data_IF_143108586313
#
_entry.id   IF_143108586313
#
_cell.length_a   1.000
_cell.length_b   1.000
_cell.length_c   1.000
_cell.angle_alpha   90.00
_cell.angle_beta   90.00
_cell.angle_gamma   90.00
#
_symmetry.space_group_name_H-M   'P 1'
#
loop_
_entity.id
_entity.type
_entity.pdbx_description
1 polymer ?
#
# COMPACT_ATOMS: atom_id res chain seq x y z
N UNK A 1 -19.24 -10.05 -9.46
CA UNK A 1 -18.93 -9.16 -7.92
C UNK A 1 -19.94 -8.40 -7.55
N UNK A 2 -21.37 -8.12 -8.19
CA UNK A 2 -22.10 -7.70 -6.84
C UNK A 2 -22.68 -8.60 -6.23
N UNK A 3 -22.54 -10.13 -6.34
CA UNK A 3 -23.15 -11.14 -5.30
C UNK A 3 -22.15 -11.41 -4.30
N UNK A 4 -20.91 -10.68 -5.08
CA UNK A 4 -19.69 -10.99 -4.12
C UNK A 4 -20.07 -9.59 -3.12
N UNK A 5 -20.11 -8.36 -3.01
CA UNK A 5 -20.56 -7.26 -2.80
C UNK A 5 -21.44 -7.64 -1.59
N UNK A 6 -23.01 -8.37 -2.20
CA UNK A 6 -23.48 -8.68 -0.84
C UNK A 6 -23.24 -9.43 0.16
N UNK A 7 -22.58 -10.93 -0.59
CA UNK A 7 -21.71 -11.82 0.31
C UNK A 7 -20.72 -10.81 1.54
N UNK A 8 -20.13 -10.17 0.97
CA UNK A 8 -19.16 -9.52 1.45
C UNK A 8 -19.52 -8.38 2.71
N UNK A 9 -20.77 -8.00 2.45
CA UNK A 9 -21.70 -7.31 3.23
C UNK A 9 -22.56 -8.13 4.60
N UNK A 10 -22.84 -8.88 3.87
CA UNK A 10 -22.95 -9.98 4.83
C UNK A 10 -22.37 -10.35 6.08
N UNK A 11 -20.72 -10.62 5.71
CA UNK A 11 -19.65 -11.21 6.77
C UNK A 11 -19.33 -9.61 7.77
N UNK A 12 -19.65 -8.67 6.95
CA UNK A 12 -18.60 -7.85 7.01
C UNK A 12 -19.63 -6.44 8.67
N UNK A 13 -20.98 -7.01 8.32
CA UNK A 13 -21.77 -7.05 9.25
C UNK A 13 -22.47 -7.72 10.54
N UNK A 14 -21.62 -9.03 10.72
CA UNK A 14 -21.75 -10.13 11.20
C UNK A 14 -20.79 -9.82 12.25
N UNK A 15 -21.12 -10.19 13.62
CA UNK A 15 -20.42 -9.01 14.81
C UNK A 15 -19.38 -10.56 15.10
N UNK A 16 -19.33 -11.45 14.99
CA UNK A 16 -18.54 -12.40 14.97
C UNK A 16 -17.32 -12.65 13.34
N UNK A 17 -18.35 -12.66 12.55
CA UNK A 17 -17.52 -13.26 11.43
C UNK A 17 -16.83 -11.93 10.43
N UNK A 18 -17.35 -10.65 11.02
CA UNK A 18 -16.73 -9.41 10.19
C UNK A 18 -15.37 -9.16 10.91
N UNK A 19 -15.25 -9.05 12.07
CA UNK A 19 -14.07 -8.74 12.87
C UNK A 19 -12.94 -9.74 12.53
N UNK A 20 -13.62 -11.51 12.34
CA UNK A 20 -13.03 -12.20 12.12
C UNK A 20 -12.13 -12.42 10.56
N UNK A 21 -12.94 -11.71 9.88
CA UNK A 21 -12.05 -11.67 8.35
C UNK A 21 -11.28 -10.75 8.52
N UNK A 22 -11.80 -9.05 9.03
CA UNK A 22 -10.27 -8.00 9.42
C UNK A 22 -9.54 -8.58 9.95
N UNK A 23 -9.37 -9.52 10.88
CA UNK A 23 -8.13 -10.20 11.46
C UNK A 23 -7.29 -10.62 10.60
N UNK A 24 -8.14 -11.89 9.85
CA UNK A 24 -7.45 -12.35 8.92
C UNK A 24 -6.75 -11.89 7.60
N UNK A 25 -7.07 -10.28 7.13
CA UNK A 25 -7.06 -9.87 5.87
C UNK A 25 -5.53 -8.54 6.79
N UNK A 26 -5.52 -8.57 7.93
CA UNK A 26 -3.90 -7.84 8.63
C UNK A 26 -3.20 -9.08 9.29
N UNK A 27 -3.07 -10.67 8.49
CA UNK A 27 -1.94 -11.40 8.47
C UNK A 27 -0.92 -10.99 7.20
N UNK A 28 0.45 -11.36 7.68
CA UNK A 28 0.91 -11.26 6.30
C UNK A 28 0.71 -11.77 5.50
N UNK A 29 1.16 -11.21 3.84
CA UNK A 29 0.92 -11.87 3.25
C UNK A 29 1.53 -13.25 2.40
N UNK A 30 1.71 -14.18 2.19
CA UNK A 30 2.04 -15.03 2.00
C UNK A 30 3.83 -14.85 0.93
N UNK A 31 3.22 -14.01 0.07
CA UNK A 31 4.33 -13.47 -0.85
C UNK A 31 5.29 -12.47 -0.07
N UNK A 32 5.39 -11.21 0.66
CA UNK A 32 5.92 -10.96 2.08
C UNK A 32 6.41 -12.13 2.97
N UNK A 33 6.47 -13.35 2.96
CA UNK A 33 6.98 -14.19 3.98
C UNK A 33 8.21 -15.02 3.34
N UNK A 34 7.50 -15.31 1.92
CA UNK A 34 8.54 -15.85 1.17
C UNK A 34 9.87 -14.43 0.56
N UNK A 35 9.98 -13.71 0.83
CA UNK A 35 10.61 -12.27 0.31
C UNK A 35 11.51 -11.92 1.39
N UNK A 36 11.05 -12.09 2.84
CA UNK A 36 11.13 -11.50 4.09
C UNK A 36 12.88 -11.97 4.06
N UNK A 37 13.38 -13.38 3.90
CA UNK A 37 14.43 -13.64 3.81
C UNK A 37 15.73 -12.69 2.83
N UNK A 38 14.88 -12.61 2.20
CA UNK A 38 15.70 -11.82 0.86
C UNK A 38 15.97 -9.75 1.11
N UNK A 39 14.87 -9.59 1.53
CA UNK A 39 14.94 -8.51 2.48
C UNK A 39 15.50 -8.48 3.26
N UNK A 40 15.13 -9.24 4.48
CA UNK A 40 16.48 -8.94 5.71
C UNK A 40 17.82 -8.77 5.16
N UNK A 41 18.57 -9.79 4.60
CA UNK A 41 19.97 -9.95 4.05
C UNK A 41 20.43 -9.00 2.70
N UNK A 42 19.65 -8.03 2.11
CA UNK A 42 19.71 -7.70 1.34
C UNK A 42 19.39 -5.60 1.04
N UNK A 43 18.25 -5.79 2.16
CA UNK A 43 17.42 -4.58 2.18
C UNK A 43 17.02 -4.01 1.37
N UNK A 44 16.30 -4.65 -0.24
CA UNK A 44 16.05 -3.76 -1.11
C UNK A 44 15.08 -5.30 -1.73
N UNK A 45 14.13 -5.06 -2.14
CA UNK A 45 12.97 -5.86 -2.93
C UNK A 45 12.44 -4.76 -4.46
N UNK A 46 12.94 -5.19 -5.36
CA UNK A 46 12.23 -4.84 -6.81
C UNK A 46 11.01 -5.44 -7.06
N UNK A 47 9.90 -4.60 -7.17
CA UNK A 47 8.29 -5.49 -7.30
C UNK A 47 8.17 -4.60 -8.76
N UNK A 48 7.10 -4.54 -9.65
CA UNK A 48 6.45 -4.41 -10.34
C UNK A 48 6.13 -3.07 -10.12
N UNK A 49 5.40 -2.16 -9.20
CA UNK A 49 4.69 -0.86 -9.22
C UNK A 49 5.60 -0.20 -8.06
N UNK A 50 6.21 -0.86 -7.19
CA UNK A 50 6.81 -0.84 -6.08
C UNK A 50 8.11 -0.90 -5.76
N UNK A 51 9.18 -0.27 -5.64
CA UNK A 51 10.31 -0.48 -5.30
C UNK A 51 10.55 0.08 -3.45
N UNK A 52 11.21 -1.28 -3.26
CA UNK A 52 11.36 -1.54 -1.02
C UNK A 52 12.60 -1.17 -1.19
N UNK A 53 13.33 0.05 -0.31
CA UNK A 53 14.83 -0.07 0.09
C UNK A 53 14.67 -0.06 1.43
N UNK A 54 15.25 -0.49 2.38
CA UNK A 54 15.62 0.11 3.99
C UNK A 54 16.84 0.43 3.39
N UNK A 55 17.23 1.54 4.58
CA UNK A 55 18.41 2.47 4.73
C UNK A 55 18.20 3.50 6.07
N UNK A 56 19.42 2.85 6.64
CA UNK A 56 19.66 3.98 7.79
C UNK A 56 18.04 3.29 8.91
N UNK A 57 17.61 2.40 8.94
CA UNK A 57 16.67 1.95 9.63
C UNK A 57 14.92 2.35 9.34
N UNK A 58 14.76 3.51 8.05
CA UNK A 58 13.94 3.47 7.82
C UNK A 58 13.55 2.78 6.03
N UNK A 59 12.37 2.33 5.97
CA UNK A 59 12.05 1.67 4.61
C UNK A 59 11.12 2.88 3.48
N UNK A 60 12.24 2.73 2.53
CA UNK A 60 11.60 3.81 1.18
C UNK A 60 10.72 2.83 0.31
N UNK A 61 9.51 2.90 0.52
CA UNK A 61 8.58 2.74 -0.45
C UNK A 61 8.86 3.76 -1.91
N UNK A 62 9.16 3.13 -2.72
CA UNK A 62 8.90 4.38 -4.12
C UNK A 62 7.84 3.70 -5.01
N UNK A 63 6.77 4.18 -5.44
CA UNK A 63 5.60 4.16 -6.30
C UNK A 63 6.54 4.48 -7.97
N UNK A 64 6.85 3.16 -8.74
CA UNK A 64 7.88 3.19 -9.76
C UNK A 64 6.95 2.80 -11.10
N UNK A 65 5.37 3.40 -11.16
CA UNK A 65 5.23 3.27 -12.54
C UNK A 65 5.11 4.54 -13.05
N UNK A 66 6.61 4.30 -13.99
CA UNK A 66 6.70 6.01 -14.57
C UNK A 66 5.86 5.89 -15.68
N UNK A 67 5.71 5.19 -16.24
CA UNK A 67 4.91 5.34 -18.04
C UNK A 67 3.46 5.94 -17.42
N UNK A 68 2.38 5.21 -16.45
CA UNK A 68 1.63 6.01 -16.06
C UNK A 68 1.12 6.47 -15.02
N UNK A 69 2.26 7.36 -14.03
CA UNK A 69 2.22 8.45 -13.22
C UNK A 69 1.41 7.67 -12.01
N UNK A 70 2.11 6.67 -11.37
CA UNK A 70 1.20 5.24 -10.32
C UNK A 70 -0.26 5.31 -10.70
N UNK A 71 -1.15 5.27 -11.95
CA UNK A 71 -2.06 5.27 -11.44
C UNK A 71 -2.82 3.36 -11.08
N UNK A 72 -3.49 3.69 -10.05
CA UNK A 72 -3.52 2.00 -9.40
C UNK A 72 -4.07 0.99 -10.22
N UNK A 73 -4.11 -0.28 -9.62
CA UNK A 73 -4.40 -1.42 -10.38
C UNK A 73 -3.67 -2.55 -9.36
N UNK A 74 -4.63 -3.82 -9.41
CA UNK A 74 -4.26 -4.72 -8.96
C UNK A 74 -2.95 -5.40 -8.87
N UNK A 75 -2.21 -4.69 -9.86
CA UNK A 75 -0.69 -5.85 -9.73
C UNK A 75 -0.17 -4.32 -8.49
N UNK A 76 -0.40 -2.84 -8.61
CA UNK A 76 -0.03 -2.43 -7.44
C UNK A 76 -0.68 -3.04 -5.96
N UNK A 77 -1.75 -2.61 -5.83
CA UNK A 77 -2.13 -3.41 -4.99
C UNK A 77 -1.40 -4.80 -3.85
N UNK A 78 -1.13 -5.40 -4.80
CA UNK A 78 -0.65 -6.80 -4.13
C UNK A 78 1.07 -6.27 -3.55
N UNK A 79 1.45 -5.57 -5.22
CA UNK A 79 2.86 -4.80 -4.12
C UNK A 79 3.10 -3.99 -2.92
N UNK A 80 2.31 -3.48 -3.15
CA UNK A 80 2.10 -2.55 -1.98
C UNK A 80 1.37 -3.28 -0.64
N UNK A 81 1.39 -4.30 -0.31
CA UNK A 81 0.41 -4.67 0.83
C UNK A 81 1.62 -6.08 0.81
N UNK A 82 2.71 -6.19 -0.02
CA UNK A 82 3.44 -6.90 -0.11
C UNK A 82 4.93 -6.12 0.74
N UNK A 83 4.86 -4.89 0.24
CA UNK A 83 6.01 -3.78 1.10
C UNK A 83 5.55 -3.20 2.18
N UNK A 84 4.42 -3.50 2.75
CA UNK A 84 4.15 -2.63 3.74
C UNK A 84 4.11 -4.33 4.96
N UNK A 85 4.01 -5.05 4.22
CA UNK A 85 4.16 -6.91 5.16
C UNK A 85 5.35 -6.80 5.55
N UNK A 86 6.68 -6.61 4.73
CA UNK A 86 7.87 -6.73 4.19
C UNK A 86 8.55 -5.49 5.55
N UNK A 87 8.04 -4.44 5.45
CA UNK A 87 8.37 -3.05 6.43
C UNK A 87 7.98 -3.54 7.66
N UNK A 88 7.00 -4.21 8.13
CA UNK A 88 6.64 -4.24 9.21
C UNK A 88 7.00 -5.44 10.46
N UNK A 89 7.50 -6.44 9.60
CA UNK A 89 8.02 -7.82 9.66
C UNK A 89 9.49 -7.64 9.65
N UNK A 90 10.23 -7.00 8.95
CA UNK A 90 11.84 -6.79 9.14
C UNK A 90 12.15 -5.87 10.43
N UNK A 91 12.74 -6.37 11.90
CA UNK A 91 13.14 -5.62 13.13
C UNK A 91 13.81 -4.67 12.36
N UNK A 92 14.99 -4.56 11.43
CA UNK A 92 15.81 -2.91 11.37
C UNK A 92 14.72 -1.87 10.57
N UNK A 93 13.44 -1.98 10.52
CA UNK A 93 12.74 -0.72 10.14
C UNK A 93 12.26 -0.42 11.34
N UNK A 94 12.72 1.10 11.26
CA UNK A 94 11.74 1.59 12.71
C UNK A 94 10.54 2.83 12.06
N UNK A 95 10.59 2.96 10.58
CA UNK A 95 9.71 4.17 10.32
C UNK A 95 9.42 4.24 8.78
N UNK A 96 8.70 4.06 8.18
CA UNK A 96 8.50 3.88 6.49
C UNK A 96 7.94 5.63 6.08
N UNK A 97 8.72 5.47 4.69
CA UNK A 97 8.37 6.55 4.27
C UNK A 97 7.68 6.13 2.64
N UNK A 98 6.64 6.31 2.54
CA UNK A 98 6.13 6.41 0.68
C UNK A 98 6.10 7.12 -0.39
N UNK A 99 6.76 7.32 -1.30
CA UNK A 99 6.89 8.51 -1.85
C UNK A 99 6.74 8.18 -3.47
N UNK A 100 6.32 8.80 -4.28
CA UNK A 100 6.64 8.91 -5.57
C UNK A 100 7.87 8.88 -6.72
N UNK A 101 8.25 7.61 -7.75
CA UNK A 101 9.61 8.19 -8.45
C UNK A 101 9.21 8.71 -9.18
N UNK A 102 10.37 8.61 -10.26
CA UNK A 102 10.58 9.79 -10.99
C UNK A 102 10.11 9.10 -12.51
N UNK A 103 9.10 9.92 -13.80
CA UNK A 103 8.58 9.30 -14.72
C UNK A 103 9.01 9.74 -15.48
N UNK A 104 8.88 8.76 -16.58
CA UNK A 104 8.98 8.61 -18.01
C UNK A 104 8.21 8.98 -19.33
N UNK A 105 7.20 9.57 -18.52
CA UNK A 105 6.03 9.97 -19.60
C UNK A 105 6.32 11.05 -19.75
N UNK A 106 6.54 11.39 -20.88
CA UNK A 106 6.61 13.12 -21.99
C UNK A 106 6.64 14.28 -20.78
N UNK A 107 5.30 14.12 -20.53
CA UNK A 107 4.75 15.20 -19.65
C UNK A 107 4.88 15.54 -18.63
N UNK A 108 5.79 14.66 -18.00
CA UNK A 108 6.00 14.42 -16.61
C UNK A 108 7.88 13.93 -16.76
N UNK A 109 8.85 13.74 -17.56
CA UNK A 109 9.81 13.41 -17.68
C UNK A 109 10.76 13.80 -16.75
N UNK A 110 11.89 13.06 -15.95
CA UNK A 110 12.64 13.55 -15.04
C UNK A 110 11.59 14.53 -13.21
N UNK A 111 10.46 14.44 -13.60
CA UNK A 111 9.44 14.88 -12.22
C UNK A 111 9.31 13.59 -11.56
N UNK A 112 8.99 13.68 -9.91
CA UNK A 112 8.24 13.21 -9.67
C UNK A 112 6.77 12.85 -9.72
N UNK A 113 5.91 11.53 -9.27
CA UNK A 113 5.16 12.17 -9.31
C UNK A 113 4.49 11.14 -8.18
N UNK A 114 3.22 11.51 -7.21
CA UNK A 114 3.15 10.10 -6.18
C UNK A 114 1.79 9.70 -6.86
N UNK A 115 1.26 9.93 -6.97
CA UNK A 115 -0.23 8.79 -7.44
C UNK A 115 -1.33 9.63 -8.57
N UNK A 116 -1.59 9.26 -9.38
CA UNK A 116 -2.92 9.51 -10.57
C UNK A 116 -3.73 8.97 -9.63
N UNK A 117 -4.08 8.38 -8.79
CA UNK A 117 -5.30 7.72 -8.31
C UNK A 117 -5.70 6.31 -9.60
N UNK A 118 -7.07 5.72 -9.25
CA UNK A 118 -7.22 4.70 -10.12
C UNK A 118 -6.89 4.62 -11.48
N UNK A 119 -6.24 3.39 -11.92
CA UNK A 119 -6.31 3.68 -13.92
C UNK A 119 -7.31 3.46 -14.57
N UNK A 120 -8.26 4.43 -14.91
CA UNK A 120 -9.50 4.43 -15.68
C UNK A 120 -9.28 3.55 -16.51
N UNK A 121 -7.86 3.44 -17.44
CA UNK A 121 -8.18 2.54 -18.63
C UNK A 121 -8.43 1.26 -18.09
N UNK A 122 -8.33 0.40 -17.43
CA UNK A 122 -8.00 -0.95 -16.27
C UNK A 122 -9.62 -0.76 -15.88
N UNK A 123 -10.40 0.32 -15.80
CA UNK A 123 -11.75 0.44 -14.82
C UNK A 123 -12.98 0.11 -16.37
N UNK A 124 -12.60 1.11 -17.40
CA UNK A 124 -13.08 0.55 -18.36
C UNK A 124 -12.73 -0.74 -19.63
N UNK A 125 -11.93 -1.33 -19.08
CA UNK A 125 -11.87 -2.70 -19.93
C UNK A 125 -11.84 -3.68 -18.60
N UNK A 126 -12.55 -3.05 -17.39
CA UNK A 126 -13.25 -4.48 -16.78
C UNK A 126 -12.20 -5.54 -15.74
N UNK A 127 -11.02 -4.42 -15.98
CA UNK A 127 -9.51 -5.16 -15.24
C UNK A 127 -9.43 -4.60 -13.10
N UNK A 128 -10.68 -3.90 -12.94
CA UNK A 128 -10.47 -3.53 -11.82
C UNK A 128 -11.24 -4.61 -10.84
N UNK A 129 -11.27 -5.31 -10.74
CA UNK A 129 -12.06 -6.07 -9.47
C UNK A 129 -12.21 -5.67 -8.43
N UNK A 130 -13.43 -5.95 -7.82
CA UNK A 130 -13.91 -5.34 -6.82
C UNK A 130 -13.45 -6.08 -5.28
N UNK A 131 -13.13 -7.08 -5.29
CA UNK A 131 -12.59 -7.97 -4.17
C UNK A 131 -10.87 -7.89 -4.10
N UNK A 132 -10.31 -8.39 -5.55
CA UNK A 132 -8.70 -8.24 -5.39
C UNK A 132 -8.03 -6.61 -5.38
N UNK A 133 -9.05 -5.78 -5.56
CA UNK A 133 -8.58 -4.01 -6.21
C UNK A 133 -9.22 -3.26 -4.67
N UNK A 134 -10.73 -3.20 -4.93
CA UNK A 134 -11.70 -2.19 -4.45
C UNK A 134 -11.87 -2.36 -3.10
N UNK A 135 -12.18 -3.92 -2.61
CA UNK A 135 -11.33 -4.35 -1.47
C UNK A 135 -10.24 -4.66 -0.56
N UNK A 136 -9.13 -5.24 -1.25
CA UNK A 136 -8.19 -5.58 -0.62
C UNK A 136 -7.26 -4.29 -0.73
N UNK A 137 -7.54 -3.08 -0.89
CA UNK A 137 -6.80 -2.47 -0.44
C UNK A 137 -6.80 -1.78 0.77
N UNK A 138 -8.23 -1.49 0.98
CA UNK A 138 -8.81 -1.17 2.17
C UNK A 138 -8.65 -2.24 3.34
N UNK A 139 -9.02 -3.33 3.13
CA UNK A 139 -8.77 -4.17 4.30
C UNK A 139 -7.50 -4.78 4.64
N UNK A 140 -6.66 -4.67 3.99
CA UNK A 140 -4.98 -5.35 3.44
C UNK A 140 -4.18 -4.23 3.84
N UNK A 141 -3.38 -3.49 3.24
CA UNK A 141 -2.43 -3.27 3.37
C UNK A 141 -2.57 -1.30 3.85
N UNK A 142 -4.22 -0.77 3.61
CA UNK A 142 -4.34 0.53 4.25
C UNK A 142 -4.54 0.21 5.98
N UNK A 143 -5.44 -0.62 5.81
CA UNK A 143 -5.84 -1.07 6.94
C UNK A 143 -4.32 -1.35 8.33
N UNK A 144 -3.60 -2.18 7.40
CA UNK A 144 -2.28 -2.99 7.99
C UNK A 144 -1.08 -1.45 8.14
N UNK A 145 -1.24 -0.46 7.36
CA UNK A 145 -0.60 1.08 7.73
C UNK A 145 -1.13 1.81 8.93
N UNK A 146 -2.25 1.45 9.25
CA UNK A 146 -3.35 2.27 10.09
C UNK A 146 -3.18 0.99 11.63
N UNK A 147 -3.31 -0.04 11.88
CA UNK A 147 -3.25 -0.91 12.86
C UNK A 147 -2.22 -1.26 12.95
N UNK A 148 -1.42 -1.69 11.96
CA UNK A 148 0.12 -2.84 12.03
C UNK A 148 -0.84 -4.07 11.75
N UNK A 149 0.61 -4.77 11.63
CA UNK A 149 0.33 -6.47 10.96
C UNK A 149 -0.02 -6.95 11.95
N UNK A 150 -1.18 -7.99 12.29
CA UNK A 150 -1.43 -9.09 12.84
C UNK A 150 -0.47 -10.36 12.62
N UNK A 151 0.19 -10.49 13.50
CA UNK A 151 1.24 -11.61 14.20
C UNK A 151 0.83 -12.43 15.41
N UNK A 152 1.74 -13.69 15.34
CA UNK A 152 1.38 -14.90 16.61
C UNK A 152 2.39 -13.55 17.51
N UNK A 153 2.60 -12.85 17.71
CA UNK A 153 3.50 -11.66 18.81
C UNK A 153 3.22 -12.10 20.20
N UNK A 154 4.03 -11.51 20.79
CA UNK A 154 4.17 -11.17 22.55
C UNK A 154 2.34 -10.92 22.90
N UNK A 155 2.11 -12.00 24.43
CA UNK A 155 1.26 -10.73 25.50
C UNK A 155 0.79 -9.76 25.45
N UNK A 156 1.44 -8.35 24.99
CA UNK A 156 1.64 -7.16 25.30
C UNK A 156 0.49 -6.47 24.16
N UNK A 157 1.32 -7.17 22.57
CA UNK A 157 0.34 -6.62 21.74
C UNK A 157 0.49 -7.31 20.74
N UNK A 158 -0.71 -8.20 20.38
CA UNK A 158 -0.53 -8.88 18.55
C UNK A 158 -0.85 -8.07 17.53
N UNK A 159 -0.62 -6.68 17.43
CA UNK A 159 -0.44 -6.22 16.51
C UNK A 159 0.80 -5.70 16.09
N UNK A 160 1.96 -5.46 15.41
CA UNK A 160 3.30 -4.92 15.05
C UNK A 160 3.36 -3.90 13.98
N UNK A 161 3.18 -2.63 14.69
CA UNK A 161 2.91 -1.26 13.67
C UNK A 161 4.26 -0.43 13.53
N UNK A 162 4.06 0.33 12.90
CA UNK A 162 5.76 1.26 12.68
C UNK A 162 5.26 2.14 12.04
N UNK A 163 5.47 3.90 12.57
CA UNK A 163 4.81 4.90 12.51
C UNK A 163 4.99 5.13 10.37
N UNK A 164 4.60 5.82 9.88
CA UNK A 164 4.36 5.95 8.29
C UNK A 164 4.60 7.57 8.01
N UNK A 165 5.45 7.65 6.72
CA UNK A 165 5.50 9.08 6.49
C UNK A 165 4.99 9.10 4.80
N UNK A 166 4.14 10.47 4.35
CA UNK A 166 4.41 10.06 3.05
C UNK A 166 4.82 11.64 2.65
N UNK A 167 5.61 11.44 1.59
CA UNK A 167 6.02 13.04 0.49
C UNK A 167 5.48 12.93 -1.28
N UNK A 168 4.43 13.58 -1.01
CA UNK A 168 3.96 14.48 -2.06
C UNK A 168 4.41 15.20 -3.04
N UNK A 169 5.11 14.91 -3.98
CA UNK A 169 5.34 15.33 -5.48
C UNK A 169 4.23 15.26 -6.65
N UNK A 170 4.62 16.66 -7.12
CA UNK A 170 3.32 17.06 -8.27
C UNK A 170 1.96 17.17 -8.22
N UNK A 171 1.15 15.62 -7.32
CA UNK A 171 -0.21 15.56 -7.27
C UNK A 171 0.06 14.26 -6.30
N UNK A 172 -1.29 14.08 -5.30
CA UNK A 172 -2.33 12.99 -5.21
C UNK A 172 -4.07 13.02 -5.16
N UNK A 173 -3.66 11.73 -6.16
CA UNK A 173 -5.69 11.56 -7.39
C UNK A 173 -6.18 10.81 -6.43
N UNK A 174 -7.56 11.20 -6.19
CA UNK A 174 -8.16 9.88 -5.93
C UNK A 174 -7.76 8.57 -4.42
N UNK A 175 -7.20 7.42 -5.11
CA UNK A 175 -7.10 6.53 -4.27
C UNK A 175 -5.30 7.11 -3.52
N UNK A 176 -4.60 7.63 -4.48
CA UNK A 176 -3.35 8.29 -3.58
C UNK A 176 -3.83 9.39 -2.56
N UNK A 177 -4.89 10.32 -2.72
CA UNK A 177 -5.18 11.00 -1.68
C UNK A 177 -5.83 10.58 -0.46
N UNK A 178 -6.60 9.41 -0.68
CA UNK A 178 -6.85 8.65 0.29
C UNK A 178 -6.23 8.22 1.44
N UNK A 179 -4.70 7.46 0.80
CA UNK A 179 -3.75 6.79 1.34
C UNK A 179 -3.21 8.01 2.65
N UNK A 180 -2.91 9.41 2.20
CA UNK A 180 -2.67 10.29 3.43
C UNK A 180 -3.41 10.46 4.42
N UNK A 181 -4.38 10.16 4.28
CA UNK A 181 -5.38 9.83 5.57
C UNK A 181 -4.78 9.18 6.81
N UNK A 182 -4.11 8.14 6.40
CA UNK A 182 -3.57 7.19 7.25
C UNK A 182 -1.97 7.08 7.58
N UNK A 183 -1.35 8.30 7.48
CA UNK A 183 0.11 8.55 7.68
C UNK A 183 0.09 9.28 9.04
N UNK A 184 1.38 8.47 9.52
CA UNK A 184 1.38 9.88 11.04
C UNK A 184 2.06 11.21 10.20
N UNK A 185 2.65 11.06 9.18
CA UNK A 185 3.40 12.72 8.74
C UNK A 185 2.93 12.58 7.61
N UNK A 186 2.77 13.67 6.92
CA UNK A 186 2.53 13.84 5.47
C UNK A 186 3.70 15.22 5.08
N UNK A 187 4.63 15.33 4.13
CA UNK A 187 5.26 15.83 3.66
C UNK A 187 4.73 16.40 2.09
N UNK A 188 4.41 18.11 1.71
CA UNK A 188 3.96 18.11 0.42
C UNK A 188 5.41 19.14 -0.50
N UNK A 189 4.97 18.72 -1.58
CA UNK A 189 6.06 20.02 -2.04
C UNK A 189 4.87 21.06 -2.29
N UNK A 190 5.27 22.59 -3.03
CA UNK A 190 4.72 23.78 -2.60
C UNK A 190 4.32 24.01 -3.83
N UNK A 191 4.35 22.73 -4.74
CA UNK A 191 3.48 23.29 -6.44
C UNK A 191 2.57 21.82 -6.03
N UNK A 192 2.55 20.91 -5.15
CA UNK A 192 2.09 19.46 -5.18
C UNK A 192 0.12 20.24 -4.95
N UNK A 193 -0.77 19.26 -5.33
CA UNK A 193 -2.43 19.24 -5.26
C UNK A 193 -3.03 18.02 -5.00
N UNK A 194 -3.87 17.81 -4.15
CA UNK A 194 -5.02 16.58 -3.42
C UNK A 194 -6.46 17.07 -4.30
N UNK A 195 -6.48 16.14 -4.91
CA UNK A 195 -8.13 15.72 -4.99
C UNK A 195 -8.38 14.48 -4.60
N UNK A 196 -10.11 14.25 -4.37
CA UNK A 196 -11.23 13.17 -4.87
C UNK A 196 -11.54 13.27 -5.98
#
# INVERSE_FOLDING_TARGET
EIDQGIFLRGILRAPKAGPHLLDAMLRPTERALALLPEFSATGVIQMEAVRLERRDGVAHLTLCRDDCLNAEDAQQVDDMETAVDLVLLDPAVRVALLRGGVMSHPRYQGRRVFCAGINLKKLSSGDIPLVDFLLRRELGYIQKIFRGLLTDGSWRSRLTDKPWMAAVDSFAIGGGMQLLLVFDHVLAASDSYLSL
#
